data_IF_180587482286
#
_entry.id   IF_180587482286
#
_cell.length_a   1.000
_cell.length_b   1.000
_cell.length_c   1.000
_cell.angle_alpha   90.00
_cell.angle_beta   90.00
_cell.angle_gamma   90.00
#
_symmetry.space_group_name_H-M   'P 1'
#
loop_
_entity.id
_entity.type
_entity.pdbx_description
1 polymer ?
#
# COMPACT_ATOMS: atom_id res chain seq x y z
N UNK A 1 5.50 11.97 20.94
CA UNK A 1 5.60 12.64 19.33
C UNK A 1 5.16 11.13 18.73
N UNK A 2 4.31 11.36 17.36
CA UNK A 2 4.24 10.38 16.68
C UNK A 2 4.92 10.22 15.54
N UNK A 3 5.40 9.20 15.47
CA UNK A 3 6.29 8.69 14.37
C UNK A 3 6.01 9.33 13.14
N UNK A 4 6.89 10.22 12.71
CA UNK A 4 6.62 10.86 10.73
C UNK A 4 6.23 9.46 9.73
N UNK A 5 6.52 8.48 10.18
CA UNK A 5 5.87 7.27 9.47
C UNK A 5 4.70 6.78 10.03
N UNK A 6 4.29 6.91 10.91
CA UNK A 6 2.57 6.79 11.50
C UNK A 6 1.21 8.00 10.44
N UNK A 7 2.30 9.25 10.81
CA UNK A 7 1.53 10.18 10.23
C UNK A 7 1.51 10.23 9.06
N UNK A 8 2.51 9.74 7.99
CA UNK A 8 2.53 9.40 6.35
C UNK A 8 1.88 8.39 6.22
N UNK A 9 1.71 6.96 6.98
CA UNK A 9 0.53 6.21 6.88
C UNK A 9 -0.77 6.22 7.29
N UNK A 10 -0.80 7.03 8.33
CA UNK A 10 -2.20 7.64 8.41
C UNK A 10 -2.89 8.59 7.10
N UNK A 11 -2.00 9.43 6.66
CA UNK A 11 -2.30 10.43 5.41
C UNK A 11 -2.66 9.56 4.09
N UNK A 12 -1.46 8.68 4.01
CA UNK A 12 -1.98 7.10 2.69
C UNK A 12 -3.66 6.73 3.32
N UNK A 13 -3.65 6.60 4.15
CA UNK A 13 -5.30 5.82 4.66
C UNK A 13 -6.26 7.02 4.29
N UNK A 14 -6.14 7.82 4.73
CA UNK A 14 -7.30 8.89 4.35
C UNK A 14 -7.27 9.33 3.00
N UNK A 15 -6.21 9.37 2.15
CA UNK A 15 -6.39 10.08 1.02
C UNK A 15 -6.66 8.36 -0.22
N UNK A 16 -6.16 7.36 -0.19
CA UNK A 16 -6.14 6.14 -1.08
C UNK A 16 -7.03 4.79 0.17
N UNK A 17 -7.79 4.91 1.03
CA UNK A 17 -8.78 3.96 1.33
C UNK A 17 -8.01 3.53 2.67
N UNK A 18 -8.60 3.49 3.62
CA UNK A 18 -7.96 2.50 4.89
C UNK A 18 -8.16 0.79 4.70
N UNK A 19 -8.92 0.31 3.27
CA UNK A 19 -9.02 -0.37 3.56
C UNK A 19 -7.96 -1.84 3.06
N UNK A 20 -6.64 -0.91 2.85
CA UNK A 20 -5.68 -1.24 2.38
C UNK A 20 -4.24 -1.57 3.55
N UNK A 21 -3.24 -2.26 3.84
CA UNK A 21 -2.31 -2.02 4.49
C UNK A 21 -1.16 -1.35 3.90
N UNK A 22 -0.63 0.12 5.02
CA UNK A 22 0.31 0.48 4.13
C UNK A 22 1.30 0.52 5.24
N UNK A 23 2.68 0.59 4.43
CA UNK A 23 3.41 0.08 5.20
C UNK A 23 4.89 1.27 4.31
N UNK A 24 6.00 1.57 5.26
CA UNK A 24 6.77 2.46 4.54
C UNK A 24 8.40 1.83 4.53
N UNK A 25 8.81 1.70 3.77
CA UNK A 25 9.89 0.95 3.35
C UNK A 25 10.81 1.34 2.84
N UNK A 26 12.48 0.98 2.83
CA UNK A 26 13.64 1.77 2.47
C UNK A 26 14.31 0.82 1.49
N UNK A 27 14.75 0.96 0.25
CA UNK A 27 14.93 -0.12 -0.49
C UNK A 27 16.45 0.80 -1.36
N UNK A 28 16.97 0.11 -2.79
CA UNK A 28 17.07 0.15 -3.68
C UNK A 28 17.23 1.71 -4.23
N UNK A 29 15.77 2.19 -4.55
CA UNK A 29 15.26 2.80 -4.89
C UNK A 29 15.13 4.79 -4.18
N UNK A 30 15.15 4.14 -3.04
CA UNK A 30 14.94 5.31 -1.72
C UNK A 30 13.52 4.72 -0.79
N UNK A 31 13.07 5.48 0.19
CA UNK A 31 11.60 5.55 0.39
C UNK A 31 10.79 5.35 -0.24
N UNK A 32 9.77 4.30 0.15
CA UNK A 32 8.75 3.49 -0.65
C UNK A 32 7.55 3.23 0.39
N UNK A 33 6.39 4.05 -0.19
CA UNK A 33 4.85 3.49 0.21
C UNK A 33 4.87 2.22 -0.38
N UNK A 34 4.61 1.53 0.50
CA UNK A 34 3.92 0.41 0.29
C UNK A 34 2.23 -0.17 0.61
N UNK A 35 1.85 -0.01 -0.44
CA UNK A 35 0.00 -0.38 0.07
C UNK A 35 -0.21 -1.72 -0.60
N UNK A 36 -0.68 -2.43 0.49
CA UNK A 36 -1.45 -3.98 0.24
C UNK A 36 -3.01 -3.80 -0.43
N UNK A 37 -3.05 -4.26 -1.51
CA UNK A 37 -4.67 -4.40 -1.91
C UNK A 37 -5.02 -5.73 -1.62
N UNK A 38 -4.89 -6.74 -1.09
CA UNK A 38 -5.06 -8.63 -0.62
C UNK A 38 -5.53 -8.93 -1.95
N UNK A 39 -6.24 -8.31 -3.07
CA UNK A 39 -6.74 -9.39 -4.40
C UNK A 39 -5.44 -8.56 -5.40
N UNK A 40 -5.61 -9.02 -6.36
CA UNK A 40 -5.64 -8.08 -7.87
C UNK A 40 -6.23 -7.57 -8.27
N UNK A 41 -7.70 -7.56 -8.59
CA UNK A 41 -8.52 -6.71 -8.60
C UNK A 41 -8.48 -5.52 -8.17
N UNK A 42 -8.42 -5.50 -7.14
CA UNK A 42 -8.09 -4.14 -5.92
C UNK A 42 -6.89 -3.43 -5.93
N UNK A 43 -5.64 -4.14 -6.31
CA UNK A 43 -4.65 -3.57 -6.58
C UNK A 43 -4.64 -2.85 -7.81
N UNK A 44 -5.23 -3.68 -9.09
CA UNK A 44 -5.49 -2.87 -10.35
C UNK A 44 -5.98 -1.25 -9.86
N UNK A 45 -7.35 -1.48 -9.49
CA UNK A 45 -7.91 0.27 -9.37
C UNK A 45 -7.35 0.82 -8.09
N UNK A 46 -6.49 0.25 -7.38
CA UNK A 46 -5.82 1.49 -6.37
C UNK A 46 -4.32 1.74 -7.05
N UNK A 47 -3.80 1.00 -8.34
CA UNK A 47 -2.73 1.54 -9.46
C UNK A 47 -3.70 2.74 -9.80
N UNK A 48 -4.39 2.77 -10.15
CA UNK A 48 -4.85 3.85 -11.33
C UNK A 48 -5.12 5.21 -10.23
N UNK A 49 -5.45 5.01 -9.03
CA UNK A 49 -5.48 6.07 -7.98
C UNK A 49 -3.79 6.31 -7.40
N UNK A 50 -2.81 5.30 -7.03
CA UNK A 50 -1.45 6.23 -6.27
C UNK A 50 -0.71 6.65 -7.39
N UNK A 51 -0.72 8.06 -7.39
CA UNK A 51 0.84 8.37 -8.14
C UNK A 51 2.09 7.67 -8.17
N UNK A 52 3.12 7.62 -8.75
CA UNK A 52 4.42 6.78 -8.59
C UNK A 52 5.10 7.49 -7.52
N UNK A 53 4.97 9.06 -7.49
CA UNK A 53 5.59 9.51 -6.14
C UNK A 53 4.32 10.10 -5.30
N UNK A 54 4.71 10.00 -4.30
CA UNK A 54 3.66 10.68 -3.20
C UNK A 54 4.42 10.93 -2.14
N UNK A 55 3.75 12.55 -1.47
CA UNK A 55 4.79 12.83 0.02
C UNK A 55 6.35 12.59 0.25
N UNK A 56 6.98 12.51 -1.27
CA UNK A 56 8.22 12.27 -1.35
C UNK A 56 8.72 10.59 -1.39
N UNK A 57 7.96 10.32 -1.06
CA UNK A 57 8.14 8.34 -1.23
C UNK A 57 7.92 8.03 -2.67
N UNK A 58 8.19 7.07 -3.19
CA UNK A 58 7.92 6.18 -4.64
C UNK A 58 6.59 5.25 -3.44
N UNK A 59 5.62 4.99 -5.19
CA UNK A 59 4.72 3.65 -4.23
C UNK A 59 5.08 2.96 -5.10
N UNK A 60 4.25 2.09 -4.44
CA UNK A 60 4.05 0.52 -4.95
C UNK A 60 2.82 -0.30 -4.04
N UNK A 61 2.02 -0.91 -5.35
CA UNK A 61 1.03 -1.25 -4.99
C UNK A 61 1.19 -3.10 -5.09
N UNK A 62 1.16 -3.75 -4.34
CA UNK A 62 1.10 -5.06 -4.58
C UNK A 62 -0.34 -5.90 -3.90
N UNK A 63 0.17 -7.01 -4.19
CA UNK A 63 -1.43 -7.44 -3.80
C UNK A 63 -0.37 -9.15 -3.58
N UNK A 64 -1.70 -10.26 -2.63
CA UNK A 64 -0.68 -11.26 -2.33
C UNK A 64 -1.55 -12.66 -2.78
N UNK A 65 -1.61 -13.36 -3.89
CA UNK A 65 -2.13 -14.08 -4.49
C UNK A 65 -2.83 -15.44 -3.50
N UNK A 66 -1.50 -15.49 -2.68
CA UNK A 66 -1.51 -16.96 -1.77
C UNK A 66 -2.41 -17.04 -0.87
N UNK A 67 -3.08 -15.45 -0.22
CA UNK A 67 -4.06 -15.48 0.82
C UNK A 67 -5.25 -15.52 0.01
N UNK A 68 -5.28 -15.54 -0.72
CA UNK A 68 -6.51 -15.81 -1.96
C UNK A 68 -7.13 -17.06 -2.05
N UNK A 69 -5.73 -18.22 -2.26
CA UNK A 69 -6.14 -19.73 -1.83
C UNK A 69 -6.96 -20.14 -0.27
N UNK A 70 -6.46 -19.55 0.61
CA UNK A 70 -7.04 -19.99 1.92
C UNK A 70 -9.10 -20.22 1.68
N UNK A 71 -8.87 -18.98 1.42
CA UNK A 71 -10.72 -17.94 1.44
C UNK A 71 -11.74 -19.23 0.73
N UNK A 72 -11.11 -19.70 -0.61
CA UNK A 72 -11.77 -20.65 -1.14
C UNK A 72 -11.78 -22.21 -0.45
N UNK A 73 -11.30 -23.10 0.53
CA UNK A 73 -10.52 -24.46 1.05
C UNK A 73 -11.18 -24.16 2.07
N UNK A 74 -12.17 -23.35 2.54
CA UNK A 74 -12.61 -23.49 3.98
C UNK A 74 -14.23 -23.12 4.31
#
# INVERSE_FOLDING_TARGET
MTDPEDELILKAALEFGADYTYSIKTGGHGRTLVANAYTKLIASALREKMPTHWEGLYTLVIYNSSLNEEIKNG
#
